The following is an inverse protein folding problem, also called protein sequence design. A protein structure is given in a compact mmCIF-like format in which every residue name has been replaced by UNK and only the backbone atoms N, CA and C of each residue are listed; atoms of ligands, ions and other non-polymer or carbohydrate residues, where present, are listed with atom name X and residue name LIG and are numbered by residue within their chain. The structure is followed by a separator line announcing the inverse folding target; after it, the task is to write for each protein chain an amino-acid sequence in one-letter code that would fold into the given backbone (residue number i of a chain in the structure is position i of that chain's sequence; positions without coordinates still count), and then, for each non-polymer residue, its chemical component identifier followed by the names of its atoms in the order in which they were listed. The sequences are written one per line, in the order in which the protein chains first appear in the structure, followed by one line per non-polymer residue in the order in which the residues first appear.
data_IF_813244915447
#
_entry.id   IF_813244915447
#
_cell.length_a   1.000
_cell.length_b   1.000
_cell.length_c   1.000
_cell.angle_alpha   90.00
_cell.angle_beta   90.00
_cell.angle_gamma   90.00
#
_symmetry.space_group_name_H-M   'P 1'
#
loop_
_entity.id
_entity.type
_entity.pdbx_description
1 polymer ?
#
# COMPACT_ATOMS: atom_id res chain seq x y z
N UNK A 1 -2.02 5.64 -11.02
CA UNK A 1 -1.69 6.19 -10.03
C UNK A 1 -2.71 6.14 -8.76
N UNK A 2 -1.86 5.38 -7.71
CA UNK A 2 -2.78 4.89 -6.52
C UNK A 2 -2.15 6.46 -5.25
N UNK A 3 -3.06 6.38 -5.09
CA UNK A 3 -3.32 7.76 -3.54
C UNK A 3 -2.85 6.98 -2.71
N UNK A 4 -2.44 7.14 -1.55
CA UNK A 4 -2.13 7.05 -0.44
C UNK A 4 -2.45 7.88 0.44
N UNK A 5 -2.35 7.92 2.04
CA UNK A 5 -2.60 8.91 3.05
C UNK A 5 -1.39 9.46 3.37
N UNK A 6 -0.30 8.39 3.74
CA UNK A 6 1.15 8.74 4.07
C UNK A 6 2.20 8.22 3.24
N UNK A 7 3.63 7.81 3.82
CA UNK A 7 4.72 7.57 3.53
C UNK A 7 4.86 6.49 4.18
N UNK A 8 4.43 5.82 5.27
CA UNK A 8 3.97 4.23 5.49
C UNK A 8 3.50 3.49 4.44
N UNK A 9 2.42 3.87 3.59
CA UNK A 9 1.42 3.36 2.97
C UNK A 9 2.62 3.17 1.66
N UNK A 10 2.66 4.18 1.26
CA UNK A 10 3.59 4.35 -0.42
C UNK A 10 4.84 3.84 -0.15
N UNK A 11 5.57 3.51 0.89
CA UNK A 11 6.64 2.25 1.19
C UNK A 11 6.16 0.92 0.88
N UNK A 12 5.22 0.97 1.08
CA UNK A 12 4.54 -1.03 1.58
C UNK A 12 3.94 -1.41 0.31
N UNK A 13 3.30 -0.55 -0.44
CA UNK A 13 2.88 -1.20 -1.56
C UNK A 13 3.36 -1.71 -2.44
N UNK A 14 4.96 -1.12 -3.36
CA UNK A 14 5.23 -1.37 -3.72
C UNK A 14 5.98 -2.65 -3.84
N UNK A 15 6.16 -3.22 -2.78
CA UNK A 15 6.53 -4.56 -1.96
C UNK A 15 5.57 -5.58 -2.05
N UNK A 16 4.48 -5.11 -1.51
CA UNK A 16 3.41 -6.01 -1.53
C UNK A 16 3.24 -6.20 -3.15
N UNK A 17 3.40 -5.46 -4.58
CA UNK A 17 3.66 -5.72 -5.66
C UNK A 17 4.65 -6.64 -6.00
N UNK A 18 5.51 -6.73 -5.56
CA UNK A 18 6.90 -7.67 -5.84
C UNK A 18 6.20 -9.12 -5.46
N UNK A 19 5.79 -9.11 -4.23
CA UNK A 19 5.18 -10.30 -3.49
C UNK A 19 3.91 -10.98 -4.36
N UNK A 20 2.78 -10.46 -5.09
CA UNK A 20 2.02 -10.33 -5.94
C UNK A 20 2.69 -11.22 -6.86
N UNK A 21 3.40 -10.52 -7.94
CA UNK A 21 4.46 -10.96 -8.88
C UNK A 21 5.19 -12.35 -8.67
N UNK A 22 5.50 -12.26 -8.01
CA UNK A 22 6.83 -13.64 -7.61
C UNK A 22 5.78 -14.95 -6.93
N UNK A 23 4.55 -14.74 -6.32
CA UNK A 23 3.65 -15.35 -6.11
C UNK A 23 2.71 -16.52 -7.22
N UNK A 24 2.74 -15.51 -8.08
CA UNK A 24 1.43 -15.57 -9.14
C UNK A 24 1.70 -16.64 -10.31
N UNK A 25 0.86 -16.73 -11.18
CA UNK A 25 1.39 -17.66 -12.46
C UNK A 25 1.96 -16.51 -13.50
N UNK A 26 3.03 -16.75 -13.62
CA UNK A 26 3.66 -15.85 -14.92
C UNK A 26 2.66 -15.36 -15.78
N UNK A 27 2.59 -13.79 -16.09
CA UNK A 27 1.55 -13.30 -16.85
C UNK A 27 0.22 -12.94 -16.33
N UNK A 28 -0.24 -13.78 -14.96
CA UNK A 28 -1.48 -13.30 -13.95
C UNK A 28 -1.41 -11.97 -13.72
N UNK A 29 -0.47 -11.33 -13.11
CA UNK A 29 -0.03 -10.25 -12.28
C UNK A 29 1.40 -9.20 -12.86
N UNK A 30 1.06 -8.33 -13.13
CA UNK A 30 2.09 -7.21 -13.90
C UNK A 30 2.61 -6.03 -12.06
N UNK A 31 3.70 -6.40 -11.89
CA UNK A 31 4.56 -5.48 -10.96
C UNK A 31 3.75 -3.84 -11.26
N UNK A 32 3.50 -3.07 -10.36
CA UNK A 32 3.20 -1.89 -10.48
C UNK A 32 4.46 -1.01 -11.09
N UNK A 33 5.48 -1.11 -10.87
CA UNK A 33 6.38 -0.11 -11.77
C UNK A 33 6.29 -0.51 -13.40
N UNK A 34 5.89 -1.95 -13.93
CA UNK A 34 5.80 -2.48 -15.34
C UNK A 34 4.15 -1.77 -15.99
N UNK A 35 3.47 -2.28 -14.38
CA UNK A 35 2.17 -1.73 -15.26
C UNK A 35 1.90 0.10 -15.15
N UNK A 36 2.87 0.78 -15.18
CA UNK A 36 3.03 2.16 -14.91
C UNK A 36 1.74 2.64 -13.73
N UNK A 37 1.75 2.12 -12.74
CA UNK A 37 1.46 2.50 -11.43
C UNK A 37 2.14 3.05 -10.92
N UNK A 38 2.46 4.56 -10.30
CA UNK A 38 3.07 5.64 -9.20
C UNK A 38 2.07 5.15 -7.78
N UNK A 39 2.92 5.04 -6.89
CA UNK A 39 2.17 5.66 -5.47
C UNK A 39 2.67 6.85 -5.01
N UNK A 40 1.44 7.45 -4.60
CA UNK A 40 1.59 9.23 -4.31
C UNK A 40 0.66 9.07 -3.16
N UNK A 41 2.36 9.91 -2.04
CA UNK A 41 1.54 10.07 -0.72
C UNK A 41 0.93 11.49 -0.29
N UNK A 42 -0.01 11.62 0.12
CA UNK A 42 -0.77 12.59 -0.06
C UNK A 42 -0.40 13.42 1.20
N UNK A 43 -0.35 12.73 2.13
CA UNK A 43 0.71 13.41 3.29
C UNK A 43 -0.01 13.73 4.55
N UNK A 44 -1.21 13.59 4.41
CA UNK A 44 -2.28 13.40 5.65
C UNK A 44 -3.87 12.68 5.27
N UNK A 45 -4.58 12.04 6.21
CA UNK A 45 -5.52 11.39 6.15
C UNK A 45 -6.35 12.18 5.05
N UNK A 46 -7.04 13.12 5.61
CA UNK A 46 -7.74 14.24 4.88
C UNK A 46 -7.29 14.63 3.28
N UNK A 47 -6.46 14.65 3.05
CA UNK A 47 -5.78 15.13 1.96
C UNK A 47 -5.73 14.33 0.82
N UNK A 48 -6.28 12.87 0.90
CA UNK A 48 -6.54 11.52 -0.50
C UNK A 48 -7.70 12.26 -1.50
N UNK A 49 -9.01 12.78 -0.65
CA UNK A 49 -9.48 13.31 -1.53
C UNK A 49 -9.26 14.38 -2.69
N UNK A 50 -8.33 15.34 -2.38
CA UNK A 50 -7.71 16.33 -3.19
C UNK A 50 -7.48 15.62 -4.36
N UNK A 51 -6.76 14.80 -4.38
CA UNK A 51 -5.95 14.34 -5.39
C UNK A 51 -6.51 14.05 -6.41
N UNK A 52 -8.26 13.29 -6.53
CA UNK A 52 -8.95 12.44 -7.23
C UNK A 52 -9.10 13.43 -8.56
N UNK A 53 -9.58 14.73 -8.53
CA UNK A 53 -9.62 15.69 -9.16
C UNK A 53 -8.62 15.96 -9.94
N UNK A 54 -7.55 16.15 -9.09
CA UNK A 54 -5.99 16.39 -10.19
C UNK A 54 -5.67 15.07 -10.95
N UNK A 55 -5.43 14.32 -10.40
CA UNK A 55 -5.48 13.14 -11.36
C UNK A 55 -6.17 12.68 -12.61
N UNK A 56 -7.71 13.09 -12.30
CA UNK A 56 -8.48 12.74 -13.19
C UNK A 56 -8.41 13.71 -14.42
N UNK A 57 -8.20 14.87 -14.02
CA UNK A 57 -7.78 16.25 -14.55
C UNK A 57 -6.95 16.12 -15.62
N UNK A 58 -5.96 15.52 -15.26
CA UNK A 58 -4.74 14.77 -16.18
C UNK A 58 -4.85 13.24 -17.30
N UNK A 59 -6.18 13.31 -17.32
CA UNK A 59 -6.23 11.83 -18.03
C UNK A 59 -5.65 11.07 -17.26
N UNK A 60 -5.60 10.74 -15.98
CA UNK A 60 -4.77 9.19 -15.15
C UNK A 60 -6.18 8.07 -14.26
N UNK A 61 -5.28 7.25 -14.61
CA UNK A 61 -6.75 6.53 -13.92
C UNK A 61 -6.39 6.75 -12.20
N UNK A 62 -7.09 7.27 -11.60
CA UNK A 62 -7.26 7.47 -10.11
C UNK A 62 -7.44 6.58 -9.17
N UNK A 63 -6.68 5.95 -8.31
CA UNK A 63 -7.37 4.80 -7.15
C UNK A 63 -6.69 5.53 -5.76
N UNK A 64 -7.66 5.53 -4.91
CA UNK A 64 -7.69 6.00 -3.30
C UNK A 64 -7.60 4.92 -2.56
N UNK A 65 -6.46 5.21 -1.31
CA UNK A 65 -6.76 4.34 -0.34
C UNK A 65 -6.84 5.20 0.81
N UNK A 66 -7.24 5.11 1.65
CA UNK A 66 -7.29 6.24 3.04
C UNK A 66 -7.39 5.16 4.42
N UNK A 67 -7.06 6.10 5.84
CA UNK A 67 -7.18 4.62 6.69
C UNK A 67 -8.87 5.72 7.20
N UNK A 68 -9.30 4.92 7.64
CA UNK A 68 -10.42 5.04 8.84
C UNK A 68 -10.69 6.40 9.43
N UNK A 69 -11.68 7.23 8.99
CA UNK A 69 -11.76 8.74 9.53
C UNK A 69 -11.82 8.89 10.85
N UNK A 70 -11.33 10.03 11.27
CA UNK A 70 -11.91 9.65 12.93
C UNK A 70 -13.06 10.75 13.06
N UNK A 71 -13.59 11.49 11.82
CA UNK A 71 -15.10 11.63 11.48
C UNK A 71 -15.41 11.48 10.25
N UNK A 72 -16.48 11.54 9.51
CA UNK A 72 -16.98 11.18 8.40
C UNK A 72 -16.54 12.79 7.76
N UNK A 73 -16.08 12.25 6.03
CA UNK A 73 -16.13 12.95 5.23
C UNK A 73 -17.09 14.18 4.81
N UNK A 74 -16.89 15.11 5.07
CA UNK A 74 -17.96 16.25 4.15
C UNK A 74 -18.03 16.03 2.81
N UNK A 75 -19.28 16.86 2.29
CA UNK A 75 -19.81 16.32 0.75
C UNK A 75 -19.03 16.74 0.05
N UNK A 76 -18.42 18.32 0.14
CA UNK A 76 -16.90 18.14 -0.42
C UNK A 76 -15.82 17.52 -0.75
N UNK A 77 -15.60 16.79 0.11
CA UNK A 77 -14.69 15.70 0.32
C UNK A 77 -15.40 13.98 -0.48
N UNK A 78 -16.44 14.33 -0.36
CA UNK A 78 -17.31 12.80 -0.56
C UNK A 78 -17.53 12.68 -2.65
N UNK A 79 -17.58 14.33 -2.68
CA UNK A 79 -17.36 14.59 -4.03
C UNK A 79 -16.40 14.97 -4.97
N UNK A 80 -15.71 15.12 -4.15
CA UNK A 80 -14.15 14.66 -4.64
C UNK A 80 -13.37 13.49 -4.83
N UNK A 81 -14.46 13.07 -3.76
CA UNK A 81 -13.58 11.01 -4.16
C UNK A 81 -14.41 10.22 -4.88
N UNK A 82 -15.27 11.07 -5.74
CA UNK A 82 -15.87 10.31 -6.92
C UNK A 82 -15.18 10.39 -8.52
N UNK A 83 -14.29 10.92 -8.48
CA UNK A 83 -13.11 11.18 -9.68
C UNK A 83 -12.32 10.43 -9.54
N UNK A 84 -12.06 9.77 -8.52
CA UNK A 84 -11.83 8.49 -8.33
C UNK A 84 -12.06 7.10 -8.80
N UNK A 85 -11.24 6.46 -9.79
CA UNK A 85 -11.51 5.07 -10.23
C UNK A 85 -12.17 4.55 -9.75
N UNK A 86 -11.69 4.39 -8.52
CA UNK A 86 -11.85 3.23 -7.12
C UNK A 86 -11.22 4.00 -6.08
N UNK A 87 -12.54 3.59 -4.63
CA UNK A 87 -11.53 4.29 -3.69
C UNK A 87 -11.58 2.67 -2.96
N UNK A 88 -11.15 3.06 -1.14
CA UNK A 88 -11.28 1.93 -0.34
C UNK A 88 -10.56 2.55 0.55
N UNK A 89 -11.67 2.60 1.91
CA UNK A 89 -11.30 3.00 3.23
C UNK A 89 -10.94 1.86 3.97
N UNK A 90 -9.68 2.41 4.55
CA UNK A 90 -9.07 1.04 5.70
C UNK A 90 -10.34 0.55 6.42
N UNK A 91 -10.08 -0.90 6.58
CA UNK A 91 -11.31 -1.60 7.79
C UNK A 91 -11.05 -1.10 9.34
N UNK A 92 -9.42 -0.90 9.15
CA UNK A 92 -9.05 -0.21 10.65
C UNK A 92 -8.28 1.16 10.52
N UNK A 93 -7.93 1.57 12.11
CA UNK A 93 -7.42 3.03 11.86
C UNK A 93 -5.85 2.86 11.94
N UNK A 94 -5.46 3.73 10.95
CA UNK A 94 -3.95 3.12 10.87
C UNK A 94 -3.59 1.56 10.59
N UNK A 95 -2.57 2.20 9.51
CA UNK A 95 -2.17 0.77 8.09
C UNK A 95 -1.16 -0.89 9.12
N UNK A 96 -1.14 0.14 10.15
CA UNK A 96 -0.63 -0.67 11.81
C UNK A 96 -0.84 -2.27 11.88
N UNK A 97 -2.85 -1.37 11.89
CA UNK A 97 -3.75 -2.24 12.60
C UNK A 97 -4.23 -3.39 11.35
N UNK A 98 -4.12 -3.07 10.29
CA UNK A 98 -4.19 -3.66 9.21
C UNK A 98 -3.60 -5.30 9.21
N UNK A 99 -2.08 -4.26 9.23
CA UNK A 99 -0.84 -5.29 8.63
C UNK A 99 -1.33 -6.33 10.12
N UNK A 100 -1.03 -6.14 11.09
CA UNK A 100 -1.28 -6.84 12.25
C UNK A 100 -2.54 -7.89 12.36
N UNK A 101 -3.93 -7.46 12.21
CA UNK A 101 -4.56 -7.89 11.93
C UNK A 101 -4.73 -9.03 11.33
N UNK A 102 -4.55 -9.11 9.98
CA UNK A 102 -4.96 -9.71 8.87
C UNK A 102 -3.47 -10.79 8.28
N UNK A 103 -2.45 -10.30 8.79
CA UNK A 103 -1.65 -11.27 8.41
C UNK A 103 -1.42 -12.67 9.46
N UNK A 104 -0.58 -13.22 8.83
CA UNK A 104 -0.34 -14.94 9.58
C UNK A 104 0.81 -14.29 10.27
N UNK A 105 0.56 -14.97 11.61
CA UNK A 105 1.61 -14.96 13.44
C UNK A 105 2.39 -15.69 12.51
N UNK A 106 2.69 -15.90 12.15
CA UNK A 106 4.60 -16.77 11.79
C UNK A 106 4.89 -15.34 11.11
N UNK A 107 4.15 -14.40 9.74
CA UNK A 107 4.81 -13.28 9.40
C UNK A 107 5.44 -12.55 10.03
N UNK A 108 4.72 -12.18 11.56
CA UNK A 108 4.81 -11.18 11.95
C UNK A 108 5.66 -11.56 13.08
N UNK A 109 6.37 -13.02 13.46
CA UNK A 109 7.30 -13.32 14.09
C UNK A 109 8.58 -13.35 13.20
N UNK A 110 8.54 -13.65 12.24
CA UNK A 110 9.70 -13.12 11.39
C UNK A 110 10.45 -12.11 11.10
N UNK A 111 9.62 -10.77 10.69
CA UNK A 111 9.80 -9.91 10.85
C UNK A 111 10.19 -9.10 12.33
N UNK A 112 10.11 -9.49 13.48
CA UNK A 112 10.27 -9.30 14.93
C UNK A 112 11.53 -9.48 14.65
N UNK A 113 12.17 -11.04 14.71
CA UNK A 113 13.07 -11.61 14.52
C UNK A 113 14.14 -11.26 13.76
N UNK A 114 13.96 -10.40 12.49
CA UNK A 114 14.67 -9.40 11.70
C UNK A 114 14.80 -7.98 12.86
N UNK A 115 13.73 -7.21 12.95
CA UNK A 115 13.87 -6.24 13.27
C UNK A 115 14.69 -6.01 15.01
N UNK A 116 14.62 -6.69 15.39
CA UNK A 116 14.87 -6.33 17.13
C UNK A 116 16.46 -6.46 16.67
N UNK A 117 17.42 -6.91 15.22
CA UNK A 117 18.90 -6.45 15.50
C UNK A 117 19.18 -5.41 14.61
N UNK A 118 18.08 -4.44 14.85
CA UNK A 118 18.44 -3.39 13.65
C UNK A 118 18.36 -2.37 14.74
N UNK A 119 19.47 -1.58 14.45
CA UNK A 119 20.31 0.21 15.44
C UNK A 119 19.63 1.12 15.86
N UNK A 120 18.26 1.14 15.12
CA UNK A 120 16.99 2.04 14.91
C UNK A 120 15.90 1.54 15.81
N UNK A 121 16.04 -0.26 16.34
CA UNK A 121 14.93 -0.34 16.88
C UNK A 121 14.77 0.00 18.15
N UNK A 122 13.20 0.44 18.03
CA UNK A 122 12.53 0.96 19.25
C UNK A 122 12.88 0.80 20.82
N UNK A 123 13.00 1.50 21.44
CA UNK A 123 12.68 1.06 22.93
C UNK A 123 11.18 0.69 23.38
N UNK A 124 10.73 0.12 23.01
CA UNK A 124 9.03 -0.60 23.06
C UNK A 124 9.01 -2.12 23.70
N UNK A 125 10.24 -2.68 24.00
CA UNK A 125 10.39 -3.92 24.48
C UNK A 125 11.04 -4.84 23.86
N UNK A 126 11.76 -6.34 24.47
CA UNK A 126 12.71 -7.20 24.15
C UNK A 126 11.67 -8.17 23.07
N UNK A 127 12.07 -8.77 22.11
CA UNK A 127 11.50 -9.83 21.33
C UNK A 127 11.40 -10.73 22.14
N UNK A 128 10.67 -11.61 22.71
CA UNK A 128 10.94 -13.34 22.78
C UNK A 128 10.10 -14.48 22.00
N UNK A 129 10.80 -14.68 21.34
CA UNK A 129 10.89 -16.14 20.29
C UNK A 129 9.40 -17.02 21.33
N UNK A 130 9.76 -17.01 22.08
CA UNK A 130 8.61 -18.06 23.44
C UNK A 130 7.43 -17.18 23.77
N UNK A 131 7.29 -16.18 23.12
CA UNK A 131 6.43 -15.37 23.66
C UNK A 131 4.75 -16.07 23.11
N UNK A 132 3.92 -15.27 23.60
CA UNK A 132 2.28 -16.39 23.20
C UNK A 132 2.17 -15.23 21.78
N UNK A 133 1.23 -15.72 21.07
CA UNK A 133 0.79 -14.46 19.67
C UNK A 133 0.45 -13.48 20.18
N UNK A 134 -0.73 -13.53 21.10
CA UNK A 134 -1.30 -12.07 21.57
C UNK A 134 -0.16 -11.18 22.10
N UNK A 135 0.95 -11.35 22.67
CA UNK A 135 1.92 -10.60 22.52
C UNK A 135 3.01 -10.31 21.82
N UNK A 136 3.23 -10.93 20.80
CA UNK A 136 4.12 -10.90 19.38
C UNK A 136 3.10 -9.67 18.65
N UNK A 137 1.59 -10.16 18.30
CA UNK A 137 0.90 -9.13 17.58
C UNK A 137 1.02 -8.02 18.65
N UNK A 138 1.26 -7.68 19.88
CA UNK A 138 0.76 -6.35 20.67
C UNK A 138 2.55 -5.41 20.45
N UNK A 139 3.35 -6.56 20.47
CA UNK A 139 4.51 -5.78 20.93
C UNK A 139 5.18 -5.62 19.04
N UNK A 140 4.46 -6.43 18.35
CA UNK A 140 5.12 -5.39 16.58
C UNK A 140 4.20 -4.36 16.01
N UNK A 141 2.93 -4.65 16.92
CA UNK A 141 2.02 -3.38 16.77
C UNK A 141 2.84 -1.85 17.31
N UNK A 142 3.65 -2.09 18.28
CA UNK A 142 4.19 -1.17 19.15
C UNK A 142 5.49 -0.91 18.47
N UNK A 143 6.43 -1.80 17.69
CA UNK A 143 7.47 -1.51 17.08
C UNK A 143 7.09 -0.83 15.76
N UNK A 144 5.93 -0.85 14.96
CA UNK A 144 5.38 -0.30 13.59
C UNK A 144 4.71 1.37 14.23
N UNK A 145 4.20 1.23 15.29
CA UNK A 145 3.54 3.11 15.50
C UNK A 145 4.89 3.85 16.09
N UNK A 146 5.75 2.83 16.47
CA UNK A 146 6.60 3.90 17.11
C UNK A 146 8.45 4.40 15.89
N UNK A 147 7.84 3.46 15.01
CA UNK A 147 8.86 3.43 13.38
C UNK A 147 8.07 3.81 12.48
N UNK A 148 7.09 4.96 12.24
CA UNK A 148 6.16 5.23 11.23
C UNK A 148 7.22 6.16 10.52
N UNK A 149 6.20 5.87 8.68
CA UNK A 149 6.99 6.60 7.91
C UNK A 149 8.11 5.79 6.84
N UNK A 150 8.42 5.92 5.86
CA UNK A 150 9.26 5.64 5.01
C UNK A 150 10.88 5.56 5.42
N UNK A 151 11.33 6.77 6.21
CA UNK A 151 12.81 6.39 6.65
C UNK A 151 12.89 5.88 7.46
N UNK A 152 12.17 4.54 7.94
CA UNK A 152 12.35 3.70 8.68
C UNK A 152 12.30 2.30 8.23
N UNK A 153 10.98 2.51 6.98
CA UNK A 153 11.01 1.11 6.63
C UNK A 153 10.45 0.01 7.10
N UNK A 154 9.89 0.19 8.71
CA UNK A 154 9.45 -0.79 8.67
C UNK A 154 8.20 -1.88 8.34
N UNK A 155 6.68 -0.72 8.24
CA UNK A 155 6.11 -1.60 7.49
C UNK A 155 6.68 -1.93 6.00
N UNK A 156 7.23 -1.87 5.33
CA UNK A 156 7.88 -2.41 3.99
C UNK A 156 8.66 -3.79 4.33
N UNK A 157 9.24 -3.57 5.54
CA UNK A 157 10.18 -5.13 6.18
C UNK A 157 9.15 -5.97 6.37
N UNK A 158 7.99 -6.05 7.28
CA UNK A 158 6.88 -6.96 7.74
C UNK A 158 6.13 -7.08 6.20
N UNK A 159 5.89 -6.24 5.27
CA UNK A 159 5.76 -6.70 4.30
C UNK A 159 6.30 -7.53 3.38
N UNK A 160 7.76 -7.55 3.84
CA UNK A 160 8.83 -8.49 2.92
C UNK A 160 9.22 -9.69 3.49
N UNK A 161 8.57 -9.80 4.94
CA UNK A 161 8.50 -11.23 5.20
C UNK A 161 7.11 -12.13 4.78
N UNK A 162 6.34 -11.79 3.91
CA UNK A 162 5.41 -12.68 3.01
C UNK A 162 5.99 -13.31 2.18
N UNK A 163 5.91 -14.80 2.17
CA UNK A 163 6.42 -16.00 1.27
C UNK A 163 5.78 -15.92 -0.16
N UNK A 164 4.49 -15.66 0.07
CA UNK A 164 3.54 -15.56 -1.16
C UNK A 164 2.13 -14.54 -0.46
N UNK A 165 1.54 -14.53 -1.81
CA UNK A 165 0.95 -13.62 -1.62
C UNK A 165 -0.52 -13.77 -0.91
N UNK A 166 -0.69 -14.62 -0.46
CA UNK A 166 -1.97 -15.60 0.51
C UNK A 166 -1.57 -15.02 1.67
N UNK A 167 -0.16 -14.51 1.88
CA UNK A 167 0.41 -14.38 3.35
C UNK A 167 0.32 -12.56 3.71
N UNK A 168 -0.12 -12.01 2.69
CA UNK A 168 -0.02 -10.49 2.68
C UNK A 168 -1.65 -10.18 2.94
N UNK A 169 -1.69 -8.78 3.53
CA UNK A 169 -3.14 -8.40 4.15
C UNK A 169 -4.12 -8.52 3.47
N UNK A 170 -5.25 -9.04 3.40
CA UNK A 170 -6.18 -8.87 2.48
C UNK A 170 -6.59 -7.88 2.13
N UNK A 171 -6.77 -6.95 2.92
CA UNK A 171 -7.31 -5.20 2.18
C UNK A 171 -5.87 -4.94 1.06
N UNK A 172 -4.99 -5.00 1.30
CA UNK A 172 -3.88 -5.19 0.42
C UNK A 172 -3.71 -5.53 -0.74
N UNK A 173 -3.91 -6.93 -0.70
CA UNK A 173 -4.15 -7.98 -1.81
C UNK A 173 -5.68 -7.48 -2.64
N UNK A 174 -6.35 -7.50 -1.92
CA UNK A 174 -7.71 -7.08 -2.75
C UNK A 174 -7.54 -5.41 -3.92
N UNK A 175 -6.89 -4.66 -3.34
CA UNK A 175 -6.53 -3.27 -3.54
C UNK A 175 -5.27 -3.83 -4.85
N UNK A 176 -4.26 -4.58 -4.91
CA UNK A 176 -3.76 -4.85 -5.59
C UNK A 176 -4.31 -5.09 -6.65
N UNK A 177 -5.19 -6.60 -6.66
CA UNK A 177 -5.75 -6.94 -7.48
C UNK A 177 -7.09 -6.34 -8.57
N UNK A 178 -7.65 -5.61 -7.68
CA UNK A 178 -8.93 -4.54 -8.81
C UNK A 178 -8.05 -3.65 -9.40
N UNK A 179 -6.72 -3.00 -8.82
CA UNK A 179 -5.92 -1.96 -9.48
C UNK A 179 -5.35 -2.75 -10.80
N UNK A 180 -4.81 -4.23 -10.66
CA UNK A 180 -4.46 -4.93 -11.88
C UNK A 180 -5.81 -5.51 -13.21
N UNK A 181 -6.54 -5.76 -12.36
CA UNK A 181 -7.82 -5.98 -12.67
C UNK A 181 -8.48 -4.89 -14.01
N UNK A 182 -8.60 -3.51 -13.25
CA UNK A 182 -8.84 -2.03 -14.06
C UNK A 182 -7.94 -2.16 -15.08
N UNK A 183 -6.34 -2.01 -14.85
CA UNK A 183 -5.56 -1.72 -16.15
C UNK A 183 -5.88 -2.98 -17.11
N UNK A 184 -5.99 -4.29 -16.74
CA UNK A 184 -5.55 -5.06 -17.89
C UNK A 184 -7.17 -5.30 -18.99
N UNK A 185 -8.01 -4.62 -18.04
CA UNK A 185 -9.80 -3.93 -18.78
C UNK A 185 -9.01 -2.98 -19.86
N UNK A 186 -8.35 -2.09 -19.63
CA UNK A 186 -8.10 -1.13 -20.52
C UNK A 186 -7.74 -1.20 -21.93
N UNK A 187 -8.46 -1.31 -23.16
CA UNK A 187 -8.05 -1.30 -24.77
C UNK A 187 -6.26 -0.92 -24.63
N UNK A 188 -5.59 -1.69 -25.53
CA UNK A 188 -4.46 -1.26 -25.88
C UNK A 188 -4.15 -0.06 -27.02
N UNK A 189 -5.59 0.46 -27.67
CA UNK A 189 -5.25 1.52 -28.10
C UNK A 189 -5.19 3.07 -28.07
N UNK A 190 -5.68 3.01 -26.47
CA UNK A 190 -5.49 4.17 -26.18
C UNK A 190 -4.35 4.89 -25.37
N UNK A 191 -2.85 3.18 -25.65
CA UNK A 191 -1.65 4.14 -25.66
C UNK A 191 -1.49 5.45 -26.66
N UNK A 192 -0.91 6.35 -26.04
CA UNK A 192 -0.88 8.18 -26.59
C UNK A 192 -0.02 7.65 -27.54
N UNK A 193 -0.78 8.86 -28.27
CA UNK A 193 0.47 8.62 -29.53
C UNK A 193 1.47 8.46 -29.33
N UNK A 194 2.58 8.16 -30.09
CA UNK A 194 3.92 8.33 -30.25
C UNK A 194 3.89 9.40 -31.14
N UNK A 195 5.11 10.80 -30.27
CA UNK A 195 5.06 11.42 -31.08
C UNK A 195 5.41 11.18 -32.41
N UNK A 196 5.26 11.72 -33.44
CA UNK A 196 5.62 11.62 -34.68
C UNK A 196 7.06 11.92 -34.92
N UNK A 197 7.54 11.26 -35.27
CA UNK A 197 8.80 11.21 -36.12
C UNK A 197 9.21 13.00 -36.74
N UNK A 198 9.96 13.81 -35.98
CA UNK A 198 10.09 15.28 -36.42
C UNK A 198 11.04 14.58 -37.13
N UNK A 199 10.60 14.25 -38.56
CA UNK A 199 11.53 14.41 -39.97
C UNK A 199 11.32 15.95 -40.39
N UNK A 200 12.02 16.45 -40.43
CA UNK A 200 12.17 17.81 -41.53
C UNK A 200 12.08 19.40 -40.75
N UNK A 201 12.81 19.84 -39.80
CA UNK A 201 13.16 21.10 -39.95
C UNK A 201 14.40 21.54 -40.33
#
# INVERSE_FOLDING_TARGET
MLVVEGSTEASLFPVASSIMEDSLPVDSYMHFDLAGVSVFDAGADNAVPRHGPIFSALGKLAFGFYDKPNAAFGQDSLDKLKSYTQVWESPEKGIENVLIKQMPIAVVRRFLNEAKDRSDYPAVGAYDPAAGDADVAALATKVLKARKGEAYGYAAMLIAQCQTAAELPSTIREILEAIHKTLSAVPEDIAAPVPGDIEDL
#
